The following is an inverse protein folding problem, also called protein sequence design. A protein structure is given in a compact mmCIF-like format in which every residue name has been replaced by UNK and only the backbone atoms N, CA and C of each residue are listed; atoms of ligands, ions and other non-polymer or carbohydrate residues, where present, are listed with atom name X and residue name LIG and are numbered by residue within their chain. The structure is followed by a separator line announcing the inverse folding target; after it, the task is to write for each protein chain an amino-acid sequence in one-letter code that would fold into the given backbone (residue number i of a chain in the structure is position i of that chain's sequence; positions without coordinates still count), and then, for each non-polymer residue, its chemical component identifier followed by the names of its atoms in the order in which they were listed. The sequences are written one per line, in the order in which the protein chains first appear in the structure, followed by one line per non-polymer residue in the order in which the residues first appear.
data_IF_153780648563
#
_entry.id   IF_153780648563
#
_cell.length_a   1.000
_cell.length_b   1.000
_cell.length_c   1.000
_cell.angle_alpha   90.00
_cell.angle_beta   90.00
_cell.angle_gamma   90.00
#
_symmetry.space_group_name_H-M   'P 1'
#
loop_
_entity.id
_entity.type
_entity.pdbx_description
1 polymer ?
#
# COMPACT_ATOMS: atom_id res chain seq x y z
N UNK A 1 8.39 21.28 7.96
CA UNK A 1 8.44 20.32 7.15
C UNK A 1 8.22 19.65 5.39
N UNK A 2 8.68 19.48 4.79
CA UNK A 2 7.78 19.49 3.67
C UNK A 2 6.39 18.52 3.63
N UNK A 3 5.68 18.56 3.20
CA UNK A 3 4.23 18.41 3.47
C UNK A 3 4.40 17.08 2.00
N UNK A 4 4.29 15.96 2.63
CA UNK A 4 4.28 14.91 1.72
C UNK A 4 2.72 14.12 1.29
N UNK A 5 2.34 13.90 0.52
CA UNK A 5 1.37 13.43 0.04
C UNK A 5 1.21 11.56 -0.21
N UNK A 6 0.71 10.60 0.23
CA UNK A 6 0.78 9.16 -0.22
C UNK A 6 -0.68 8.72 -0.43
N UNK A 7 -0.41 7.64 -1.37
CA UNK A 7 -1.62 6.47 -1.64
C UNK A 7 -1.22 5.34 -1.99
N UNK A 8 -2.16 4.15 -1.34
CA UNK A 8 -2.08 3.46 -2.03
C UNK A 8 -3.24 3.08 -2.51
N UNK A 9 -3.18 2.07 -4.10
CA UNK A 9 -3.66 1.47 -5.03
C UNK A 9 -3.30 0.49 -5.36
N UNK A 10 -4.75 -0.77 -5.08
CA UNK A 10 -4.68 -2.27 -6.16
C UNK A 10 -5.15 -1.53 -7.23
N UNK A 11 -4.13 -1.79 -8.06
CA UNK A 11 -4.26 -1.01 -9.79
C UNK A 11 -4.98 -2.13 -10.37
N UNK A 12 -5.35 -3.39 -9.52
CA UNK A 12 -5.33 -4.82 -10.77
C UNK A 12 -5.62 -4.98 -12.25
N UNK A 13 -4.39 -4.58 -12.63
CA UNK A 13 -3.47 -4.82 -13.61
C UNK A 13 -3.20 -3.69 -14.10
N UNK A 14 -2.30 -3.37 -14.90
CA UNK A 14 -1.94 -2.06 -15.94
C UNK A 14 -1.26 -2.50 -17.06
N UNK A 15 -1.74 -3.70 -17.76
CA UNK A 15 -0.89 -3.51 -19.06
C UNK A 15 -1.65 -3.01 -19.79
N UNK A 16 -2.62 -2.55 -19.68
CA UNK A 16 -3.60 -1.60 -20.55
C UNK A 16 -3.26 -0.32 -20.47
N UNK A 17 -2.89 0.65 -21.91
CA UNK A 17 -2.17 1.92 -21.59
C UNK A 17 -3.58 2.66 -21.10
N UNK A 18 -4.57 2.68 -21.47
CA UNK A 18 -5.24 3.68 -20.99
C UNK A 18 -5.68 3.76 -19.62
N UNK A 19 -5.44 2.58 -18.78
CA UNK A 19 -5.51 2.27 -17.56
C UNK A 19 -4.58 3.03 -16.77
N UNK A 20 -3.13 2.92 -17.58
CA UNK A 20 -2.08 3.95 -17.15
C UNK A 20 -2.29 5.24 -16.99
N UNK A 21 -2.42 5.60 -18.16
CA UNK A 21 -2.71 6.98 -18.23
C UNK A 21 -3.73 7.73 -17.02
N UNK A 22 -4.84 6.82 -16.92
CA UNK A 22 -6.15 7.51 -15.97
C UNK A 22 -5.23 7.35 -14.24
N UNK A 23 -4.45 6.12 -13.98
CA UNK A 23 -3.87 6.34 -12.74
C UNK A 23 -2.85 7.59 -12.75
N UNK A 24 -2.10 7.59 -13.40
CA UNK A 24 -0.88 8.83 -13.56
C UNK A 24 -1.64 10.12 -13.61
N UNK A 25 -2.61 10.30 -13.72
CA UNK A 25 -3.35 11.17 -14.09
C UNK A 25 -4.20 11.48 -13.07
N UNK A 26 -4.74 10.74 -12.52
CA UNK A 26 -5.23 10.92 -10.51
C UNK A 26 -3.89 10.75 -9.61
N UNK A 27 -2.72 10.47 -9.67
CA UNK A 27 -1.98 10.62 -9.15
C UNK A 27 -1.76 12.37 -9.31
N UNK A 28 -1.27 12.39 -10.30
CA UNK A 28 -1.13 13.81 -10.53
C UNK A 28 -2.61 15.20 -10.22
N UNK A 29 -3.31 14.75 -10.20
CA UNK A 29 -4.89 15.81 -9.89
C UNK A 29 -5.17 15.81 -8.22
N UNK A 30 -4.17 15.00 -7.48
CA UNK A 30 -4.42 14.53 -6.16
C UNK A 30 -3.00 15.10 -5.57
N UNK A 31 -2.05 16.07 -6.58
CA UNK A 31 -0.63 16.01 -5.93
C UNK A 31 0.05 14.79 -4.99
N UNK A 32 -0.08 13.76 -5.63
CA UNK A 32 0.84 12.61 -4.67
C UNK A 32 1.74 12.78 -5.21
N UNK A 33 2.46 12.41 -3.74
CA UNK A 33 4.24 12.56 -3.47
C UNK A 33 4.94 11.15 -4.12
N UNK A 34 4.29 10.08 -3.55
CA UNK A 34 4.42 8.18 -3.64
C UNK A 34 3.37 7.82 -3.80
N UNK A 35 3.18 6.74 -4.89
CA UNK A 35 1.85 6.10 -4.22
C UNK A 35 2.97 4.31 -4.50
N UNK A 36 1.98 3.42 -3.58
CA UNK A 36 2.39 2.19 -3.04
C UNK A 36 0.70 1.35 -4.06
N UNK A 37 1.96 0.62 -5.68
CA UNK A 37 0.65 0.47 -6.27
C UNK A 37 0.50 -1.56 -6.20
N UNK A 38 -0.13 -2.23 -5.80
CA UNK A 38 -0.32 -3.21 -5.71
C UNK A 38 -1.01 -3.92 -7.34
N UNK A 39 -1.07 -5.22 -7.15
CA UNK A 39 -1.69 -5.86 -8.32
C UNK A 39 -1.00 -5.64 -9.69
N UNK A 40 -0.33 -4.94 -10.13
CA UNK A 40 0.08 -4.21 -11.76
C UNK A 40 -0.08 -5.60 -12.80
N UNK A 41 0.50 -6.64 -12.22
CA UNK A 41 0.60 -7.69 -13.38
C UNK A 41 1.35 -7.34 -14.56
N UNK A 42 2.34 -6.39 -14.17
CA UNK A 42 3.76 -5.85 -15.02
C UNK A 42 4.30 -7.35 -15.08
N UNK A 43 5.29 -7.27 -15.59
CA UNK A 43 6.42 -8.20 -15.76
C UNK A 43 7.53 -6.64 -15.70
N UNK A 44 8.74 -7.68 -15.10
CA UNK A 44 9.77 -6.45 -14.59
C UNK A 44 10.50 -6.23 -15.82
N UNK A 45 10.61 -6.38 -16.81
CA UNK A 45 11.26 -5.91 -18.55
C UNK A 45 9.93 -4.39 -18.80
N UNK A 46 8.40 -4.74 -18.28
CA UNK A 46 7.57 -3.67 -18.56
C UNK A 46 7.42 -2.74 -17.38
N UNK A 47 8.11 -2.31 -16.54
CA UNK A 47 7.60 -1.43 -15.41
C UNK A 47 8.00 -0.16 -15.56
N UNK A 48 8.63 -0.05 -16.22
CA UNK A 48 9.45 1.46 -17.22
C UNK A 48 7.91 2.11 -17.95
N UNK A 49 6.88 1.38 -18.60
CA UNK A 49 5.57 1.53 -19.12
C UNK A 49 5.07 1.83 -18.49
N UNK A 50 4.79 1.86 -16.89
CA UNK A 50 3.90 2.64 -15.66
C UNK A 50 4.47 4.22 -15.33
N UNK A 51 5.14 4.84 -16.62
CA UNK A 51 5.64 6.38 -16.75
C UNK A 51 5.11 7.02 -17.21
N UNK A 52 5.31 8.36 -16.49
CA UNK A 52 5.30 9.48 -17.63
C UNK A 52 6.40 10.86 -17.36
N UNK A 53 5.84 12.35 -17.98
CA UNK A 53 6.82 13.17 -17.51
C UNK A 53 6.63 13.57 -16.33
N UNK A 54 5.85 13.29 -15.21
CA UNK A 54 4.92 13.71 -13.90
C UNK A 54 5.69 12.54 -12.70
N UNK A 55 5.93 10.90 -13.22
CA UNK A 55 5.88 9.33 -12.38
C UNK A 55 6.97 9.26 -13.03
N UNK A 56 7.36 8.15 -12.04
CA UNK A 56 7.64 7.17 -12.59
C UNK A 56 8.14 6.17 -11.43
N UNK A 57 7.89 4.74 -11.41
CA UNK A 57 8.43 3.69 -10.46
C UNK A 57 9.86 3.77 -10.03
N UNK A 58 10.07 3.84 -8.81
CA UNK A 58 11.34 3.80 -8.00
C UNK A 58 11.87 2.07 -7.50
N UNK A 59 10.98 1.64 -7.21
CA UNK A 59 11.09 -0.06 -6.87
C UNK A 59 10.19 -0.77 -7.18
N UNK A 60 9.94 -2.12 -8.18
CA UNK A 60 9.01 -2.56 -8.30
C UNK A 60 9.75 -3.86 -7.86
N UNK A 61 8.58 -4.87 -7.51
CA UNK A 61 8.47 -6.07 -7.58
C UNK A 61 7.38 -6.94 -8.44
N UNK A 62 7.29 -8.44 -8.94
CA UNK A 62 7.17 -8.76 -9.89
C UNK A 62 6.91 -10.72 -9.76
N UNK A 63 6.43 -11.07 -9.86
CA UNK A 63 5.93 -12.68 -10.13
C UNK A 63 6.84 -12.77 -11.57
N UNK A 64 7.19 -14.25 -11.70
CA UNK A 64 7.58 -14.32 -13.04
C UNK A 64 6.69 -14.23 -13.78
N UNK A 65 5.26 -14.37 -13.53
CA UNK A 65 4.08 -14.38 -14.32
C UNK A 65 3.20 -12.91 -14.22
N UNK A 66 2.69 -13.03 -15.31
CA UNK A 66 1.48 -11.36 -15.21
C UNK A 66 0.74 -11.63 -14.15
N UNK A 67 0.45 -12.19 -12.56
CA UNK A 67 -0.69 -12.82 -11.71
C UNK A 67 -0.15 -11.52 -10.60
N UNK A 68 1.25 -11.15 -10.14
CA UNK A 68 1.40 -10.37 -9.05
C UNK A 68 2.03 -9.50 -9.34
N UNK A 69 2.37 -8.36 -8.42
CA UNK A 69 3.59 -6.88 -8.76
C UNK A 69 2.84 -6.00 -7.80
N UNK A 70 3.97 -5.21 -7.05
CA UNK A 70 4.13 -3.98 -6.11
C UNK A 70 5.10 -3.34 -6.56
N UNK A 71 4.51 -1.95 -7.00
CA UNK A 71 5.54 -1.36 -7.23
C UNK A 71 5.44 0.39 -6.11
N UNK A 72 6.58 1.36 -5.65
CA UNK A 72 6.27 2.55 -5.28
C UNK A 72 6.83 3.15 -6.27
N UNK A 73 6.20 4.40 -6.73
CA UNK A 73 5.84 5.45 -7.77
C UNK A 73 5.97 7.09 -7.33
N UNK A 74 7.09 7.60 -7.80
CA UNK A 74 7.11 8.80 -7.17
C UNK A 74 7.05 9.86 -8.12
N UNK A 75 6.50 10.85 -7.89
CA UNK A 75 6.83 12.67 -8.34
C UNK A 75 7.86 12.53 -9.15
N UNK A 76 8.46 12.95 -10.06
CA UNK A 76 9.62 13.36 -10.47
C UNK A 76 10.13 14.57 -9.96
N UNK A 77 9.64 15.53 -9.62
CA UNK A 77 10.05 16.77 -9.14
C UNK A 77 10.26 16.75 -7.98
N UNK A 78 10.13 15.86 -7.17
CA UNK A 78 10.39 15.47 -5.55
C UNK A 78 11.64 15.70 -5.70
N UNK A 79 11.89 15.75 -4.64
CA UNK A 79 13.83 15.59 -3.98
C UNK A 79 13.66 15.17 -2.52
N UNK A 80 14.64 14.12 -3.01
CA UNK A 80 14.92 13.33 -2.20
C UNK A 80 15.97 11.72 -2.52
N UNK A 81 16.41 11.85 -1.69
CA UNK A 81 17.92 10.40 -1.68
C UNK A 81 17.56 9.22 -2.23
N UNK A 82 17.43 8.04 -2.56
CA UNK A 82 17.13 7.08 -2.73
C UNK A 82 18.21 6.23 -2.64
N UNK A 83 18.47 5.85 -0.74
CA UNK A 83 20.05 5.29 0.01
C UNK A 83 19.53 3.63 -0.12
N UNK A 84 18.37 3.02 -0.66
CA UNK A 84 18.16 1.99 -0.69
C UNK A 84 17.36 1.12 -1.23
N UNK A 85 17.05 -0.03 -2.15
CA UNK A 85 15.65 -0.40 -2.27
C UNK A 85 16.02 -2.15 -2.03
N UNK A 86 14.49 -2.64 -1.75
CA UNK A 86 15.15 -4.50 -1.71
C UNK A 86 13.35 -4.75 -2.53
N UNK A 87 13.56 -5.52 -2.68
CA UNK A 87 12.36 -6.68 -3.74
C UNK A 87 11.95 -7.53 -3.39
N UNK A 88 10.85 -8.70 -3.13
CA UNK A 88 11.03 -10.29 -3.04
C UNK A 88 10.86 -10.80 -4.40
N UNK A 89 11.01 -11.84 -4.63
CA UNK A 89 10.49 -12.89 -5.77
C UNK A 89 9.11 -12.85 -6.64
N UNK A 90 8.42 -13.00 -5.42
CA UNK A 90 7.02 -13.63 -5.47
C UNK A 90 6.33 -12.09 -6.17
N UNK A 91 6.71 -11.10 -6.47
CA UNK A 91 6.18 -10.02 -6.51
C UNK A 91 4.86 -9.38 -5.50
N UNK A 92 4.98 -9.61 -4.47
CA UNK A 92 4.44 -8.84 -3.05
C UNK A 92 4.75 -8.15 -2.17
N UNK A 93 6.33 -7.97 -2.26
CA UNK A 93 7.03 -6.76 -1.24
C UNK A 93 7.55 -6.14 -2.02
N UNK A 94 7.61 -4.38 -2.15
CA UNK A 94 8.69 -3.01 -2.77
C UNK A 94 9.21 -2.33 -1.31
N UNK A 95 9.95 -2.42 -1.24
CA UNK A 95 10.67 -1.55 -0.51
C UNK A 95 11.57 0.14 -0.67
N UNK A 96 11.22 1.07 -0.45
CA UNK A 96 12.18 2.27 -0.82
C UNK A 96 12.80 3.06 0.23
N UNK A 97 14.18 2.94 0.43
CA UNK A 97 14.40 3.19 1.46
C UNK A 97 15.18 4.87 1.46
N UNK A 98 14.30 6.01 1.90
CA UNK A 98 14.66 7.49 1.42
C UNK A 98 15.01 7.97 2.21
N UNK A 99 15.84 9.14 1.85
CA UNK A 99 16.33 10.21 3.12
C UNK A 99 15.85 11.67 2.54
N UNK A 100 14.87 11.92 2.64
CA UNK A 100 14.07 13.54 3.11
C UNK A 100 14.20 14.27 4.07
N UNK A 101 14.28 15.67 3.62
CA UNK A 101 14.94 16.79 5.26
C UNK A 101 15.67 16.30 6.34
N UNK A 102 16.55 15.61 5.52
CA UNK A 102 17.29 15.05 7.17
C UNK A 102 16.84 13.42 7.64
N UNK A 103 15.69 13.05 7.13
CA UNK A 103 14.96 11.98 7.61
C UNK A 103 14.94 10.77 7.05
N UNK A 104 15.41 9.68 7.49
CA UNK A 104 15.80 8.18 6.93
C UNK A 104 13.78 7.56 6.55
N UNK A 105 13.33 7.42 5.70
CA UNK A 105 11.58 6.83 5.36
C UNK A 105 12.03 5.92 4.63
N UNK A 106 11.39 4.60 5.15
CA UNK A 106 11.02 3.43 4.68
C UNK A 106 9.92 3.73 3.93
N UNK A 107 9.31 3.14 2.97
CA UNK A 107 8.28 3.18 1.31
C UNK A 107 8.21 2.00 1.42
N UNK A 108 7.02 0.68 1.95
CA UNK A 108 6.79 -0.31 1.68
C UNK A 108 5.77 -0.20 0.37
N UNK A 109 5.54 -1.26 -0.52
CA UNK A 109 4.57 -1.81 -1.08
C UNK A 109 4.29 -2.78 -1.32
N UNK A 110 3.11 -3.61 -0.33
CA UNK A 110 2.77 -5.19 -0.13
C UNK A 110 1.48 -5.45 -0.48
N UNK A 111 1.51 -7.02 -0.75
CA UNK A 111 0.13 -7.67 -1.01
C UNK A 111 0.25 -8.75 -0.73
N UNK A 112 -0.81 -9.20 0.54
CA UNK A 112 -0.89 -10.45 0.83
C UNK A 112 -1.23 -11.30 0.06
N UNK A 113 -1.68 -12.47 0.29
CA UNK A 113 -2.47 -13.66 -0.98
C UNK A 113 -4.00 -13.57 -0.02
N UNK A 114 -4.46 -14.19 -1.39
CA UNK A 114 -5.73 -14.48 -1.33
C UNK A 114 -6.72 -15.29 -0.38
N UNK A 115 -5.77 -16.02 -0.25
CA UNK A 115 -5.61 -17.16 0.92
C UNK A 115 -4.67 -17.14 1.78
N UNK A 116 -5.05 -17.49 3.14
CA UNK A 116 -4.36 -16.83 4.13
C UNK A 116 -3.08 -18.05 4.54
N UNK A 117 -1.90 -17.29 4.13
CA UNK A 117 -0.76 -17.70 4.26
C UNK A 117 0.32 -17.21 5.65
N UNK A 118 0.61 -18.18 6.73
CA UNK A 118 1.43 -17.28 8.03
C UNK A 118 2.61 -16.56 7.63
N UNK A 119 3.59 -17.32 6.29
CA UNK A 119 4.80 -17.07 6.32
C UNK A 119 4.76 -15.58 5.64
N UNK A 120 3.68 -14.93 5.04
CA UNK A 120 4.10 -13.95 4.68
C UNK A 120 3.71 -12.63 5.79
N UNK A 121 3.09 -13.03 6.64
CA UNK A 121 3.49 -11.77 7.65
C UNK A 121 4.92 -11.78 8.61
N UNK A 122 5.32 -13.49 8.55
CA UNK A 122 7.13 -13.44 9.02
C UNK A 122 7.69 -12.55 8.39
N UNK A 123 7.74 -13.04 7.01
CA UNK A 123 8.92 -11.92 5.59
C UNK A 123 7.84 -10.79 6.28
N UNK A 124 7.16 -10.06 6.27
CA UNK A 124 7.52 -8.47 6.91
C UNK A 124 7.77 -8.19 8.12
N UNK A 125 7.49 -9.01 9.35
CA UNK A 125 8.62 -9.09 10.35
C UNK A 125 10.03 -8.78 10.03
N UNK A 126 10.29 -10.01 9.35
CA UNK A 126 12.02 -9.89 9.04
C UNK A 126 11.92 -8.46 8.39
N UNK A 127 11.46 -8.34 7.54
CA UNK A 127 12.04 -6.53 7.07
C UNK A 127 11.67 -6.06 7.70
N UNK A 128 10.60 -5.75 8.35
CA UNK A 128 10.48 -4.33 9.53
C UNK A 128 12.19 -4.28 10.03
N UNK A 129 12.48 -5.46 10.65
CA UNK A 129 13.83 -5.36 11.63
C UNK A 129 14.69 -4.85 11.00
N UNK A 130 14.81 -4.62 9.34
CA UNK A 130 16.46 -4.63 8.71
C UNK A 130 15.87 -3.20 8.52
N UNK A 131 14.42 -2.53 8.87
CA UNK A 131 14.00 -0.80 8.74
C UNK A 131 14.41 -0.33 10.32
N UNK A 132 14.92 -0.63 11.19
CA UNK A 132 15.06 0.10 12.21
C UNK A 132 15.95 1.09 11.71
N UNK A 133 15.50 2.37 12.44
CA UNK A 133 15.71 3.74 12.95
C UNK A 133 15.44 4.33 11.66
N UNK A 134 14.47 3.63 10.69
CA UNK A 134 13.62 4.63 9.24
C UNK A 134 12.19 4.91 10.19
N UNK A 135 11.56 5.90 9.93
CA UNK A 135 10.14 6.01 9.94
C UNK A 135 9.32 5.24 8.74
N UNK A 136 8.89 3.97 9.45
CA UNK A 136 7.92 3.44 8.33
C UNK A 136 6.83 3.86 7.74
N UNK A 137 6.61 3.93 6.69
CA UNK A 137 4.91 3.60 5.50
C UNK A 137 4.67 3.11 4.85
N UNK A 138 4.03 2.06 5.27
CA UNK A 138 3.45 0.91 4.76
C UNK A 138 2.25 1.10 3.79
N UNK A 139 2.28 0.57 2.04
CA UNK A 139 1.13 0.77 1.26
C UNK A 139 0.59 -0.67 1.21
N UNK A 140 -0.38 -1.07 1.27
CA UNK A 140 -1.02 -3.16 1.52
C UNK A 140 -2.41 -2.88 0.82
N UNK A 141 -2.68 -3.92 0.54
CA UNK A 141 -3.84 -4.41 0.19
C UNK A 141 -3.54 -6.25 1.18
N UNK A 142 -4.41 -6.21 2.15
CA UNK A 142 -3.66 -7.31 3.28
C UNK A 142 -4.77 -8.57 2.80
N UNK A 143 -5.84 -8.15 2.20
CA UNK A 143 -6.77 -9.68 1.92
C UNK A 143 -7.77 -10.04 2.99
N UNK A 144 -7.54 -8.92 3.65
CA UNK A 144 -7.88 -9.00 5.36
C UNK A 144 -8.59 -7.67 5.99
N UNK A 145 -9.49 -7.76 6.83
CA UNK A 145 -9.72 -6.88 7.57
C UNK A 145 -9.43 -6.57 9.41
N UNK A 146 -9.19 -4.67 9.33
CA UNK A 146 -8.89 -4.44 11.30
C UNK A 146 -9.42 -4.74 11.61
N UNK A 147 -11.02 -4.44 12.18
CA UNK A 147 -12.04 -4.60 12.78
C UNK A 147 -13.23 -5.16 11.57
N UNK A 148 -13.96 -6.31 12.14
CA UNK A 148 -14.63 -6.98 11.14
C UNK A 148 -15.95 -6.67 11.22
N UNK A 149 -16.70 -5.96 12.78
CA UNK A 149 -17.72 -4.78 12.42
C UNK A 149 -18.34 -4.12 12.13
N UNK A 150 -16.59 -2.92 11.73
CA UNK A 150 -16.64 -1.65 10.72
C UNK A 150 -15.93 -1.80 9.51
N UNK A 151 -15.40 -2.54 9.19
CA UNK A 151 -14.46 -3.05 7.97
C UNK A 151 -15.18 -3.85 7.50
N UNK A 152 -16.78 -4.52 7.33
CA UNK A 152 -16.91 -5.39 6.77
C UNK A 152 -18.50 -5.49 7.02
N UNK A 153 -19.28 -5.68 5.57
CA UNK A 153 -20.60 -5.95 5.57
C UNK A 153 -21.03 -7.20 5.07
N UNK A 154 -22.58 -7.90 5.24
CA UNK A 154 -22.66 -8.81 4.14
C UNK A 154 -22.54 -10.04 5.34
N UNK A 155 -22.59 -11.40 4.68
CA UNK A 155 -22.74 -12.45 5.59
C UNK A 155 -21.57 -13.27 5.76
N UNK A 156 -21.57 -14.34 6.51
CA UNK A 156 -20.24 -14.72 7.37
C UNK A 156 -18.85 -14.57 7.02
N UNK A 157 -17.92 -14.50 7.65
CA UNK A 157 -16.63 -14.44 7.54
C UNK A 157 -16.33 -16.15 7.22
N UNK A 158 -15.36 -16.22 5.95
CA UNK A 158 -14.54 -17.69 5.45
C UNK A 158 -13.46 -18.02 6.88
N UNK A 159 -13.13 -18.86 7.01
CA UNK A 159 -12.19 -19.37 7.85
C UNK A 159 -11.20 -18.57 7.29
N UNK A 160 -10.49 -18.80 6.16
CA UNK A 160 -9.33 -17.80 5.92
C UNK A 160 -9.61 -16.51 5.77
N UNK A 161 -10.47 -15.76 5.54
CA UNK A 161 -10.32 -14.50 5.99
C UNK A 161 -10.34 -14.28 7.30
N UNK A 162 -10.99 -14.81 8.06
CA UNK A 162 -11.10 -14.50 9.78
C UNK A 162 -9.17 -14.59 10.34
N UNK A 163 -8.78 -15.89 9.83
CA UNK A 163 -7.47 -16.48 10.49
C UNK A 163 -6.58 -14.83 9.46
N UNK A 164 -6.54 -14.30 8.31
CA UNK A 164 -5.70 -13.48 7.67
C UNK A 164 -6.18 -12.12 8.82
N UNK A 165 -7.52 -11.92 9.01
CA UNK A 165 -7.65 -10.64 10.00
C UNK A 165 -7.06 -10.30 11.25
N UNK A 166 -6.99 -11.97 11.74
CA UNK A 166 -6.45 -12.39 13.11
C UNK A 166 -4.97 -12.23 13.05
N UNK A 167 -4.10 -13.08 11.98
CA UNK A 167 -3.32 -12.10 11.98
C UNK A 167 -2.49 -11.05 11.40
N UNK A 168 -3.16 -10.30 10.89
CA UNK A 168 -3.16 -8.93 10.98
C UNK A 168 -2.81 -7.96 11.90
N UNK A 169 -3.93 -8.34 12.97
CA UNK A 169 -3.97 -7.50 14.36
C UNK A 169 -2.83 -7.67 15.01
N UNK A 170 -2.46 -9.40 14.89
CA UNK A 170 -1.71 -9.99 15.88
C UNK A 170 -0.07 -9.56 15.63
N UNK A 171 -0.31 -9.15 13.97
CA UNK A 171 1.22 -8.82 13.55
C UNK A 171 1.69 -7.00 13.98
N UNK A 172 0.10 -6.58 13.40
CA UNK A 172 0.35 -4.85 13.68
C UNK A 172 0.62 -5.03 15.46
N UNK A 173 -0.05 -5.49 16.68
CA UNK A 173 -0.08 -5.80 17.95
C UNK A 173 1.75 -5.79 18.34
N UNK A 174 2.43 -7.00 17.75
CA UNK A 174 3.62 -6.92 17.69
C UNK A 174 4.78 -5.95 17.05
N UNK A 175 4.29 -5.20 16.12
CA UNK A 175 5.38 -4.45 15.22
C UNK A 175 5.19 -2.74 15.94
N UNK A 176 4.09 -2.79 16.35
CA UNK A 176 3.50 -1.27 16.84
C UNK A 176 3.35 -0.85 15.59
N UNK A 177 2.63 -1.78 14.44
CA UNK A 177 1.77 -0.85 13.29
C UNK A 177 0.56 -0.53 13.54
N UNK A 178 0.04 0.43 13.48
CA UNK A 178 -1.49 1.07 13.63
C UNK A 178 -1.94 1.05 11.87
N UNK A 179 -3.68 1.18 12.18
CA UNK A 179 -4.21 1.62 10.95
C UNK A 179 -4.24 3.51 10.72
N UNK A 180 -4.10 4.12 10.36
CA UNK A 180 -3.92 5.56 10.39
C UNK A 180 -5.71 5.75 10.02
N UNK A 181 -6.24 5.08 8.98
CA UNK A 181 -7.58 5.83 8.64
C UNK A 181 -8.45 4.86 9.96
N UNK A 182 -8.75 4.04 10.28
CA UNK A 182 -9.22 3.64 11.75
C UNK A 182 -9.00 4.58 12.69
N UNK A 183 -7.77 4.96 13.06
CA UNK A 183 -7.64 6.13 14.32
C UNK A 183 -8.18 7.52 13.95
N UNK A 184 -8.14 8.30 12.41
CA UNK A 184 -8.72 9.25 12.08
C UNK A 184 -10.01 9.13 11.98
N UNK A 185 -10.74 7.91 11.61
CA UNK A 185 -12.34 7.85 11.45
C UNK A 185 -12.94 6.85 12.40
N UNK A 186 -12.54 6.50 13.82
CA UNK A 186 -12.91 5.47 14.71
C UNK A 186 -14.24 4.89 14.73
N UNK A 187 -15.33 5.57 14.38
CA UNK A 187 -16.48 5.43 13.87
C UNK A 187 -17.47 5.56 12.90
N UNK A 188 -16.71 5.60 11.61
CA UNK A 188 -17.11 5.63 10.55
C UNK A 188 -16.86 4.02 9.54
N UNK A 189 -17.88 4.13 9.18
CA UNK A 189 -18.02 2.76 7.75
C UNK A 189 -17.61 3.43 6.72
N UNK A 190 -16.42 2.43 5.77
CA UNK A 190 -16.28 3.13 4.29
C UNK A 190 -15.24 1.99 3.78
N UNK A 191 -15.62 1.89 2.23
CA UNK A 191 -15.58 1.33 1.32
C UNK A 191 -14.45 1.00 0.58
N UNK A 192 -13.37 0.55 0.50
CA UNK A 192 -12.05 0.00 -0.89
C UNK A 192 -12.57 -1.01 -2.34
N UNK A 193 -13.00 -2.31 -1.75
CA UNK A 193 -13.33 -3.58 -2.36
C UNK A 193 -14.83 -3.66 -2.36
N UNK A 194 -14.89 -4.17 -4.03
CA UNK A 194 -16.52 -5.06 -3.78
C UNK A 194 -16.44 -6.28 -4.33
N UNK A 195 -17.18 -7.50 -3.90
CA UNK A 195 -17.71 -8.04 -3.92
C UNK A 195 -19.10 -8.84 -4.76
N UNK A 196 -19.18 -9.22 -5.74
CA UNK A 196 -19.99 -9.44 -6.54
C UNK A 196 -21.42 -10.27 -5.58
N UNK A 197 -21.36 -10.62 -4.19
CA UNK A 197 -21.94 -10.72 -3.35
C UNK A 197 -22.16 -11.21 -2.07
N UNK A 198 -22.07 -9.84 -1.46
CA UNK A 198 -21.15 -9.83 0.31
C UNK A 198 -19.79 -8.84 0.08
N UNK A 199 -19.43 -7.68 1.39
CA UNK A 199 -18.94 -6.72 1.32
C UNK A 199 -17.51 -7.32 1.43
N UNK A 200 -16.32 -6.85 1.50
CA UNK A 200 -15.08 -7.27 2.05
C UNK A 200 -14.09 -6.09 1.91
N UNK A 201 -13.26 -5.63 3.23
CA UNK A 201 -13.12 -4.41 3.09
C UNK A 201 -11.57 -4.38 3.97
N UNK A 202 -10.30 -4.39 3.06
CA UNK A 202 -9.66 -3.29 3.33
C UNK A 202 -8.46 -2.85 2.53
N UNK A 203 -8.17 -2.35 1.92
CA UNK A 203 -6.99 -1.41 1.26
C UNK A 203 -6.43 -0.14 1.24
N UNK A 204 -6.57 0.29 2.42
CA UNK A 204 -5.95 1.70 2.63
C UNK A 204 -4.83 1.07 3.19
N UNK A 205 -3.71 1.44 3.12
CA UNK A 205 -2.21 1.42 3.52
C UNK A 205 -2.21 2.52 4.58
N UNK A 206 -1.81 2.12 5.28
CA UNK A 206 -1.02 3.85 5.98
C UNK A 206 -0.74 2.95 7.65
N UNK A 207 0.79 3.54 8.04
CA UNK A 207 1.25 3.14 9.39
C UNK A 207 2.21 4.04 9.74
N UNK A 208 2.32 4.48 11.00
CA UNK A 208 3.50 4.99 11.20
C UNK A 208 3.56 4.38 12.73
N UNK A 209 5.02 4.74 13.42
CA UNK A 209 5.25 4.30 14.36
C UNK A 209 5.72 5.66 15.24
N UNK A 210 4.85 5.16 16.81
CA UNK A 210 4.52 6.33 17.79
C UNK A 210 5.98 7.22 17.97
N UNK A 211 5.21 8.54 18.36
CA UNK A 211 5.66 9.38 19.54
C UNK A 211 4.66 10.20 19.26
N UNK A 212 3.98 10.78 20.53
CA UNK A 212 2.62 11.49 20.44
C UNK A 212 2.95 12.97 20.12
N UNK A 213 3.74 13.34 20.59
CA UNK A 213 4.44 14.68 19.73
C UNK A 213 4.17 14.89 18.04
N UNK A 214 3.76 14.25 17.54
CA UNK A 214 3.98 14.33 16.06
C UNK A 214 2.58 14.29 14.89
N UNK A 215 1.28 14.24 15.79
CA UNK A 215 0.06 13.73 15.28
C UNK A 215 0.12 14.64 14.42
N UNK A 216 0.33 16.22 14.56
CA UNK A 216 -0.16 17.09 13.78
C UNK A 216 0.00 17.36 12.25
N UNK A 217 0.76 16.54 11.10
CA UNK A 217 1.42 16.74 9.76
C UNK A 217 0.48 16.54 8.67
N UNK A 218 -0.64 15.77 9.14
CA UNK A 218 -1.11 14.95 7.38
C UNK A 218 -2.87 15.18 7.08
N UNK A 219 -3.36 15.22 6.39
CA UNK A 219 -4.66 15.45 6.55
C UNK A 219 -5.05 15.27 5.36
N UNK A 220 -4.55 14.77 4.19
CA UNK A 220 -5.17 13.83 3.20
C UNK A 220 -4.74 12.67 2.59
N UNK A 221 -5.69 11.61 2.65
CA UNK A 221 -5.35 10.05 1.72
C UNK A 221 -6.66 9.59 2.38
N UNK A 222 -7.65 9.65 1.24
CA UNK A 222 -8.82 9.48 0.79
C UNK A 222 -9.50 10.00 -0.71
N UNK A 223 -9.12 8.39 -1.48
CA UNK A 223 -10.29 8.55 -3.01
C UNK A 223 -10.82 7.23 -2.90
N UNK A 224 -11.39 6.83 -3.31
CA UNK A 224 -12.28 5.69 -4.13
C UNK A 224 -12.18 5.55 -5.53
N UNK A 225 -11.64 5.19 -5.93
CA UNK A 225 -11.17 5.21 -7.80
C UNK A 225 -12.07 4.91 -8.43
N UNK A 226 -13.65 4.21 -7.69
CA UNK A 226 -14.94 3.56 -8.52
C UNK A 226 -15.54 5.04 -9.63
N UNK A 227 -15.12 6.02 -9.50
CA UNK A 227 -15.93 7.19 -10.32
C UNK A 227 -15.21 7.46 -11.41
N UNK A 228 -14.25 6.85 -11.90
CA UNK A 228 -13.17 7.75 -12.93
C UNK A 228 -13.57 6.50 -14.14
N UNK A 229 -13.70 5.36 -13.56
CA UNK A 229 -13.85 3.62 -14.62
C UNK A 229 -15.34 3.19 -14.92
N UNK A 230 -15.73 3.55 -15.48
CA UNK A 230 -17.01 2.73 -15.86
C UNK A 230 -16.62 1.88 -16.77
#
# INVERSE_FOLDING_TARGET
MTNLNLISINARGLNIPHKRTTILGFLHKRNIDFAMIQESHLLRKDAARFANRLYHPIVFSSAPTKTKGVMIVCRRKLKFDLIGSWTDKEGRLAIAKIRLDGQNIALISAYAPNTFEAGFYDQLTKTLRDLTGFRLVMGTDFNAVWDSNMDRTGGAESRDQRLASDALRRWAAQTNMIDIWRVMNPSIKDYSFFSDISYLEISTARVHGAKESTVEMWTSLIVNLKGILG
#
